data_IF_359105150358
#
_entry.id   IF_359105150358
#
_cell.length_a   1.000
_cell.length_b   1.000
_cell.length_c   1.000
_cell.angle_alpha   90.00
_cell.angle_beta   90.00
_cell.angle_gamma   90.00
#
_symmetry.space_group_name_H-M   'P 1'
#
loop_
_entity.id
_entity.type
_entity.pdbx_description
1 polymer ?
#
# COMPACT_ATOMS: atom_id res chain seq x y z
N UNK A 1 -16.19 11.09 42.33
CA UNK A 1 -16.36 11.50 40.67
C UNK A 1 -14.80 11.49 39.86
N UNK A 2 -14.61 10.68 39.84
CA UNK A 2 -12.82 10.72 38.96
C UNK A 2 -13.30 11.76 37.74
N UNK A 3 -12.13 12.42 37.83
CA UNK A 3 -11.59 13.51 36.91
C UNK A 3 -11.50 13.14 34.95
N UNK A 4 -11.44 11.29 35.13
CA UNK A 4 -11.35 11.50 33.49
C UNK A 4 -12.85 10.69 32.79
N UNK A 5 -14.37 10.75 34.12
CA UNK A 5 -15.44 10.60 33.79
C UNK A 5 -15.93 12.10 32.92
N UNK A 6 -15.50 13.07 33.41
CA UNK A 6 -15.84 14.42 33.27
C UNK A 6 -15.47 14.93 32.02
N UNK A 7 -13.40 14.54 31.75
CA UNK A 7 -13.16 14.74 30.27
C UNK A 7 -13.69 14.38 29.15
N UNK A 8 -13.93 12.44 29.40
CA UNK A 8 -14.79 11.74 28.69
C UNK A 8 -16.28 12.32 28.01
N UNK A 9 -16.99 13.14 29.14
CA UNK A 9 -18.12 13.43 28.91
C UNK A 9 -18.33 14.52 27.86
N UNK A 10 -17.05 15.16 28.31
CA UNK A 10 -17.25 16.60 27.41
C UNK A 10 -16.73 16.30 26.11
N UNK A 11 -15.72 15.33 26.04
CA UNK A 11 -15.27 14.64 24.55
C UNK A 11 -16.44 14.22 24.13
N UNK A 12 -17.39 13.24 24.65
CA UNK A 12 -18.83 12.93 23.94
C UNK A 12 -19.78 14.09 23.73
N UNK A 13 -19.98 15.13 24.66
CA UNK A 13 -20.64 16.45 24.03
C UNK A 13 -20.00 17.39 23.18
N UNK A 14 -19.01 17.38 23.37
CA UNK A 14 -18.17 18.46 21.75
C UNK A 14 -18.45 17.19 20.52
N UNK A 15 -17.98 15.78 20.09
CA UNK A 15 -18.66 15.32 19.04
C UNK A 15 -19.69 15.52 18.97
N UNK A 16 -21.06 15.53 20.05
CA UNK A 16 -22.74 15.56 19.44
C UNK A 16 -22.97 16.53 18.70
N UNK A 17 -22.22 17.70 19.46
CA UNK A 17 -22.07 19.36 18.65
C UNK A 17 -21.37 19.27 17.22
N UNK A 18 -20.60 18.17 17.04
CA UNK A 18 -19.83 18.65 15.69
C UNK A 18 -20.45 17.87 14.77
N UNK A 19 -21.22 17.03 14.82
CA UNK A 19 -21.90 15.84 13.48
C UNK A 19 -22.31 16.86 13.02
N UNK A 20 -22.05 17.27 11.38
CA UNK A 20 -22.36 17.76 10.50
C UNK A 20 -23.70 17.16 10.00
N UNK A 21 -24.69 18.54 10.09
CA UNK A 21 -25.92 17.58 9.20
C UNK A 21 -25.39 16.58 7.49
N UNK A 22 -25.70 15.11 7.83
CA UNK A 22 -25.53 14.29 6.86
C UNK A 22 -26.01 14.64 5.46
N UNK A 23 -25.30 15.18 4.26
CA UNK A 23 -25.99 15.48 3.12
C UNK A 23 -26.76 14.13 2.82
N UNK A 24 -27.96 14.08 2.04
CA UNK A 24 -28.66 13.10 1.29
C UNK A 24 -27.85 12.73 0.37
N UNK A 25 -27.95 11.05 0.34
CA UNK A 25 -27.18 10.23 -1.01
C UNK A 25 -27.21 11.39 -2.27
N UNK A 26 -25.81 11.47 -2.31
CA UNK A 26 -25.69 11.89 -3.41
C UNK A 26 -26.02 11.40 -4.80
N UNK A 27 -27.22 11.02 -5.32
CA UNK A 27 -27.38 9.86 -6.45
C UNK A 27 -26.97 10.82 -7.84
N UNK A 28 -26.77 10.98 -8.64
CA UNK A 28 -26.44 11.35 -9.85
C UNK A 28 -26.72 10.61 -11.10
N UNK A 29 -27.98 10.68 -11.44
CA UNK A 29 -28.59 9.97 -12.77
C UNK A 29 -27.82 9.95 -13.73
N UNK A 30 -27.22 10.87 -13.87
CA UNK A 30 -26.22 10.89 -14.71
C UNK A 30 -25.03 10.57 -15.52
N UNK A 31 -24.62 10.11 -13.79
CA UNK A 31 -22.76 9.80 -13.79
C UNK A 31 -22.95 8.33 -14.87
N UNK A 32 -22.05 9.04 -15.70
CA UNK A 32 -21.02 7.53 -16.46
C UNK A 32 -20.58 6.83 -16.18
N UNK A 33 -19.53 7.31 -14.59
CA UNK A 33 -19.11 6.29 -13.76
C UNK A 33 -19.25 5.41 -12.76
N UNK A 34 -20.76 6.14 -12.64
CA UNK A 34 -21.83 5.42 -12.00
C UNK A 34 -22.67 4.16 -13.00
N UNK A 35 -22.95 4.41 -13.98
CA UNK A 35 -23.11 3.84 -15.27
C UNK A 35 -22.15 2.64 -15.41
N UNK A 36 -21.14 3.14 -15.45
CA UNK A 36 -20.19 1.98 -15.76
C UNK A 36 -20.18 0.98 -14.57
N UNK A 37 -20.11 0.99 -13.35
CA UNK A 37 -20.11 0.16 -12.17
C UNK A 37 -21.46 -0.14 -12.42
N UNK A 38 -22.45 -0.29 -13.12
CA UNK A 38 -23.68 -1.00 -12.84
C UNK A 38 -23.40 -2.39 -13.56
N UNK A 39 -24.31 -3.45 -12.63
CA UNK A 39 -24.26 -5.01 -12.72
C UNK A 39 -22.76 -5.47 -13.08
N UNK A 40 -21.47 -4.65 -12.57
CA UNK A 40 -20.45 -5.05 -12.07
C UNK A 40 -19.97 -5.89 -10.84
N UNK A 41 -19.41 -6.70 -10.57
CA UNK A 41 -19.11 -7.55 -9.25
C UNK A 41 -17.13 -7.10 -8.85
N UNK A 42 -17.24 -6.46 -7.90
CA UNK A 42 -15.59 -6.27 -7.63
C UNK A 42 -15.03 -6.55 -6.54
N UNK A 43 -13.68 -7.09 -6.79
CA UNK A 43 -12.69 -7.34 -5.80
C UNK A 43 -11.82 -6.14 -5.39
N UNK A 44 -11.60 -6.47 -4.00
CA UNK A 44 -11.11 -4.99 -3.35
C UNK A 44 -9.97 -5.91 -2.41
N UNK A 45 -8.92 -5.98 -2.20
CA UNK A 45 -7.69 -6.12 -0.86
C UNK A 45 -7.82 -5.02 -0.17
N UNK A 46 -7.75 -5.34 1.16
CA UNK A 46 -7.48 -3.46 2.20
C UNK A 46 -8.52 -2.94 2.27
N UNK A 47 -9.85 -3.78 2.24
CA UNK A 47 -11.44 -3.35 2.30
C UNK A 47 -11.65 -3.05 4.06
N UNK A 48 -10.62 -3.16 4.74
CA UNK A 48 -11.02 -3.40 6.24
C UNK A 48 -10.19 -2.39 6.79
N UNK A 49 -9.12 -1.78 6.17
CA UNK A 49 -7.91 -0.26 6.10
C UNK A 49 -8.81 1.01 5.81
N UNK A 50 -8.43 2.32 6.14
CA UNK A 50 -8.60 3.42 6.09
C UNK A 50 -9.30 3.79 5.02
N UNK A 51 -8.53 3.67 3.76
CA UNK A 51 -8.56 4.15 2.29
C UNK A 51 -9.24 2.72 2.08
N UNK A 52 -9.58 1.50 2.36
CA UNK A 52 -10.48 0.76 1.55
C UNK A 52 -11.84 0.63 1.82
N UNK A 53 -11.97 1.01 3.55
CA UNK A 53 -13.35 1.15 4.14
C UNK A 53 -14.34 2.25 3.26
N UNK A 54 -13.50 3.59 2.99
CA UNK A 54 -13.60 4.76 2.43
C UNK A 54 -14.06 4.35 1.21
N UNK A 55 -13.47 3.63 0.22
CA UNK A 55 -13.53 2.48 -0.86
C UNK A 55 -14.80 2.49 -1.02
N UNK A 56 -15.01 1.67 -0.17
CA UNK A 56 -16.52 0.20 -0.21
C UNK A 56 -17.38 1.58 -0.06
N UNK A 57 -17.42 2.47 1.27
CA UNK A 57 -18.45 2.97 1.29
C UNK A 57 -19.08 3.67 -0.11
N UNK A 58 -17.89 4.74 -0.82
CA UNK A 58 -18.01 5.57 -1.87
C UNK A 58 -18.44 4.89 -2.93
N UNK A 59 -18.44 3.74 -3.01
CA UNK A 59 -18.76 2.74 -4.48
C UNK A 59 -20.25 2.45 -4.24
N UNK A 60 -20.29 2.17 -2.48
CA UNK A 60 -21.80 1.61 -2.50
C UNK A 60 -22.81 2.74 -2.41
N UNK A 61 -22.26 3.62 -2.17
CA UNK A 61 -23.33 5.07 -2.17
C UNK A 61 -23.44 5.63 -3.15
N UNK A 62 -22.15 6.16 -4.32
CA UNK A 62 -22.20 6.59 -5.55
C UNK A 62 -22.34 5.68 -6.71
N UNK A 63 -22.05 4.54 -6.51
CA UNK A 63 -22.70 3.21 -7.60
C UNK A 63 -23.42 1.49 -7.01
N UNK A 64 -24.67 2.80 -7.01
CA UNK A 64 -26.13 1.59 -6.31
C UNK A 64 -26.47 1.09 -7.13
N UNK A 65 -25.73 0.71 -8.63
CA UNK A 65 -26.39 -0.45 -9.49
C UNK A 65 -25.11 -1.63 -9.55
N UNK A 66 -23.87 -1.15 -8.38
CA UNK A 66 -23.34 -2.40 -8.55
C UNK A 66 -23.72 -4.01 -8.23
N UNK A 67 -23.04 -4.83 -9.13
CA UNK A 67 -24.05 -6.45 -8.52
C UNK A 67 -23.22 -6.91 -6.96
N UNK A 68 -22.10 -7.14 -7.03
CA UNK A 68 -21.51 -7.30 -5.70
C UNK A 68 -19.58 -6.59 -5.67
N UNK A 69 -19.69 -6.51 -4.33
CA UNK A 69 -17.90 -6.26 -3.72
C UNK A 69 -17.55 -7.22 -2.67
N UNK A 70 -17.15 -7.99 -3.24
CA UNK A 70 -15.69 -9.13 -2.78
C UNK A 70 -14.53 -8.56 -2.32
N UNK A 71 -14.49 -8.79 -0.49
CA UNK A 71 -13.79 -7.97 -0.10
C UNK A 71 -12.54 -9.27 0.13
N UNK A 72 -11.78 -9.00 0.58
CA UNK A 72 -11.01 -9.98 0.64
C UNK A 72 -9.85 -9.63 2.09
N UNK A 73 -10.63 -10.49 3.45
CA UNK A 73 -10.43 -10.54 4.55
C UNK A 73 -9.79 -11.77 5.09
N UNK A 74 -8.50 -11.45 6.18
CA UNK A 74 -8.06 -12.55 7.00
C UNK A 74 -8.60 -12.59 8.32
N UNK A 75 -8.60 -13.90 8.60
CA UNK A 75 -8.63 -13.57 10.52
C UNK A 75 -7.84 -12.88 10.75
N UNK A 76 -8.06 -12.44 12.36
CA UNK A 76 -6.86 -11.38 12.79
C UNK A 76 -7.37 -10.78 14.30
N UNK A 77 -6.36 -11.00 15.43
CA UNK A 77 -6.86 -10.60 16.70
C UNK A 77 -7.90 -11.39 17.44
N UNK A 78 -8.04 -12.68 16.62
CA UNK A 78 -8.87 -13.67 17.16
C UNK A 78 -10.71 -13.57 16.60
N UNK A 79 -10.60 -12.79 15.56
CA UNK A 79 -12.28 -12.67 15.05
C UNK A 79 -12.10 -13.48 13.39
N UNK A 80 -13.07 -13.86 13.56
CA UNK A 80 -13.14 -14.72 12.26
C UNK A 80 -13.50 -13.70 11.22
N UNK A 81 -13.61 -14.05 9.66
CA UNK A 81 -13.51 -13.14 8.14
C UNK A 81 -15.21 -12.61 8.75
N UNK A 82 -16.33 -13.39 9.23
CA UNK A 82 -17.50 -12.53 8.99
C UNK A 82 -17.80 -11.73 10.03
N UNK A 83 -17.17 -11.93 11.42
CA UNK A 83 -17.39 -11.09 12.46
C UNK A 83 -16.46 -9.84 11.92
N UNK A 84 -15.35 -9.35 11.35
CA UNK A 84 -14.50 -8.65 10.69
C UNK A 84 -15.52 -7.84 9.61
N UNK A 85 -15.93 -8.82 8.75
CA UNK A 85 -17.04 -7.77 7.83
C UNK A 85 -18.22 -7.34 8.72
N UNK A 86 -18.65 -8.11 9.92
CA UNK A 86 -19.47 -7.19 10.51
C UNK A 86 -19.34 -5.83 11.03
N UNK A 87 -18.39 -5.83 11.58
CA UNK A 87 -17.55 -4.34 12.07
C UNK A 87 -17.30 -3.67 10.82
N UNK A 88 -16.81 -4.08 9.64
CA UNK A 88 -16.75 -3.40 8.87
C UNK A 88 -17.82 -2.40 8.35
N UNK A 89 -19.29 -3.33 8.07
CA UNK A 89 -20.55 -2.61 8.49
C UNK A 89 -21.10 -1.83 9.24
N UNK A 90 -20.75 -2.40 10.23
CA UNK A 90 -21.34 -1.51 11.62
C UNK A 90 -20.33 -0.01 11.93
N UNK A 91 -19.71 -0.01 11.17
CA UNK A 91 -18.73 1.69 11.31
C UNK A 91 -19.54 2.99 10.62
N UNK A 92 -18.94 3.59 11.47
CA UNK A 92 -19.51 5.00 11.07
C UNK A 92 -18.96 5.05 9.63
N UNK A 93 -18.50 5.08 8.73
CA UNK A 93 -18.63 4.86 7.56
C UNK A 93 -19.55 4.78 6.30
N UNK A 94 -20.35 4.07 7.44
CA UNK A 94 -21.49 3.02 6.84
C UNK A 94 -23.05 4.08 6.71
N UNK A 95 -22.71 4.73 7.87
CA UNK A 95 -24.07 5.56 8.49
C UNK A 95 -24.56 6.43 7.50
N UNK A 96 -24.48 6.77 7.04
CA UNK A 96 -25.15 7.48 5.56
C UNK A 96 -25.90 6.40 4.90
N UNK A 97 -25.26 5.72 4.39
CA UNK A 97 -26.18 4.28 3.78
C UNK A 97 -27.04 3.68 4.20
N UNK A 98 -26.83 3.67 6.07
CA UNK A 98 -28.15 2.84 6.43
C UNK A 98 -29.11 3.76 6.29
N UNK A 99 -28.92 5.39 6.86
CA UNK A 99 -30.28 6.18 6.99
C UNK A 99 -31.05 6.30 5.72
N UNK A 100 -29.75 6.70 4.91
CA UNK A 100 -30.30 6.74 3.58
C UNK A 100 -31.36 5.65 2.94
N UNK A 101 -31.14 4.48 3.47
CA UNK A 101 -32.12 3.12 3.12
C UNK A 101 -33.60 2.98 3.83
N UNK A 102 -33.04 2.02 4.34
CA UNK A 102 -34.47 1.46 5.83
C UNK A 102 -33.91 1.39 6.79
N UNK A 103 -32.35 2.18 7.30
CA UNK A 103 -32.18 2.03 8.47
C UNK A 103 -31.33 0.49 8.72
N UNK A 104 -31.16 0.11 8.33
CA UNK A 104 -30.50 -1.40 8.52
C UNK A 104 -29.38 -1.53 8.01
N UNK A 105 -28.68 -2.77 8.00
CA UNK A 105 -27.43 -3.47 7.01
C UNK A 105 -27.54 -3.83 5.96
N UNK A 106 -29.30 -4.13 5.43
CA UNK A 106 -29.66 -5.44 4.70
C UNK A 106 -29.15 -5.38 3.24
N UNK A 107 -28.87 -3.98 2.43
CA UNK A 107 -28.00 -3.63 1.46
C UNK A 107 -27.14 -3.99 1.89
N UNK A 108 -25.89 -3.62 2.68
CA UNK A 108 -24.65 -3.68 3.10
C UNK A 108 -24.58 -5.17 3.12
N UNK A 109 -24.94 -6.10 3.91
CA UNK A 109 -25.46 -7.56 3.73
C UNK A 109 -25.74 -8.55 2.53
N UNK A 110 -26.52 -7.65 1.77
CA UNK A 110 -26.29 -8.66 0.49
C UNK A 110 -25.19 -8.11 -0.73
N UNK A 111 -24.88 -6.97 -0.40
CA UNK A 111 -23.96 -6.45 -1.45
C UNK A 111 -22.39 -7.05 -1.37
N UNK A 112 -22.02 -7.40 0.12
CA UNK A 112 -20.35 -7.30 0.50
C UNK A 112 -20.31 -8.78 0.29
N UNK A 113 -19.72 -9.37 0.17
CA UNK A 113 -19.18 -10.72 0.41
C UNK A 113 -17.80 -10.85 0.73
N UNK A 114 -17.46 -11.40 1.87
CA UNK A 114 -16.15 -11.68 2.15
C UNK A 114 -15.71 -12.70 1.91
N UNK A 115 -14.39 -12.58 1.32
CA UNK A 115 -13.33 -13.64 1.07
C UNK A 115 -12.57 -14.14 1.75
N UNK A 116 -12.32 -15.45 2.12
CA UNK A 116 -11.29 -15.61 3.05
C UNK A 116 -9.53 -15.76 2.49
N UNK A 117 -8.95 -14.64 2.95
CA UNK A 117 -7.44 -14.96 2.52
C UNK A 117 -6.70 -13.47 3.41
N UNK A 118 -5.25 -14.13 2.80
CA UNK A 118 -4.19 -13.67 3.00
C UNK A 118 -3.39 -13.24 1.73
N UNK A 119 -2.82 -11.60 1.69
CA UNK A 119 -2.39 -11.11 0.83
C UNK A 119 -0.68 -11.76 0.57
N UNK A 120 -0.69 -12.22 1.43
CA UNK A 120 1.19 -12.54 1.63
C UNK A 120 0.64 -14.66 1.35
N UNK A 121 -0.20 -14.98 0.81
CA UNK A 121 -0.04 -16.07 0.51
C UNK A 121 -0.12 -17.10 -0.72
N UNK A 122 0.23 -17.96 -1.53
CA UNK A 122 -0.08 -18.01 -3.24
C UNK A 122 -1.91 -17.87 -3.26
N UNK A 123 -1.94 -17.04 -4.42
CA UNK A 123 -3.29 -16.74 -5.35
C UNK A 123 -4.09 -16.15 -4.10
N UNK A 124 -3.69 -14.98 -2.67
CA UNK A 124 -4.21 -14.59 -2.12
C UNK A 124 -4.78 -15.34 -0.70
N UNK A 125 -4.07 -16.89 -1.09
CA UNK A 125 -4.50 -17.93 -0.13
C UNK A 125 -6.26 -18.02 -0.11
N UNK A 126 -7.17 -17.49 -1.41
CA UNK A 126 -7.86 -18.07 -1.45
C UNK A 126 -8.91 -19.25 -1.72
N UNK A 127 -9.85 -19.85 -1.19
CA UNK A 127 -10.05 -21.57 -1.37
C UNK A 127 -10.13 -21.77 -2.70
N UNK A 128 -10.90 -22.63 -2.99
CA UNK A 128 -11.25 -22.83 -4.38
C UNK A 128 -12.27 -22.95 -4.48
N UNK A 129 -13.57 -22.81 -3.70
CA UNK A 129 -15.12 -22.30 -4.19
C UNK A 129 -15.00 -21.09 -4.33
N UNK A 130 -14.40 -20.46 -3.92
CA UNK A 130 -13.96 -18.39 -4.02
C UNK A 130 -13.65 -18.17 -4.75
N UNK A 131 -12.38 -18.97 -5.06
CA UNK A 131 -11.69 -18.85 -6.69
C UNK A 131 -12.30 -19.27 -7.75
N UNK A 132 -13.67 -20.30 -7.82
CA UNK A 132 -14.27 -20.33 -8.87
C UNK A 132 -15.41 -19.30 -8.89
N UNK A 133 -15.71 -18.81 -7.97
CA UNK A 133 -16.73 -17.52 -8.17
C UNK A 133 -16.15 -16.33 -8.37
N UNK A 134 -15.07 -16.30 -8.15
CA UNK A 134 -14.07 -14.90 -8.38
C UNK A 134 -13.94 -14.62 -9.84
N UNK A 135 -13.32 -15.96 -10.29
CA UNK A 135 -12.73 -16.37 -11.51
C UNK A 135 -14.01 -15.69 -12.85
N UNK A 136 -15.11 -16.36 -12.32
CA UNK A 136 -16.57 -16.32 -12.99
C UNK A 136 -17.09 -14.60 -13.27
N UNK A 137 -16.99 -14.29 -11.76
CA UNK A 137 -17.91 -13.15 -11.60
C UNK A 137 -17.04 -11.47 -11.64
N UNK A 138 -15.75 -11.79 -11.13
CA UNK A 138 -14.98 -10.80 -10.91
C UNK A 138 -14.10 -9.88 -12.43
N UNK A 139 -14.71 -8.40 -12.04
CA UNK A 139 -14.68 -7.72 -13.44
C UNK A 139 -13.55 -6.56 -13.19
N UNK A 140 -13.75 -6.20 -11.70
CA UNK A 140 -12.78 -5.53 -11.67
C UNK A 140 -11.41 -5.50 -10.19
N UNK A 141 -10.92 -5.17 -10.18
CA UNK A 141 -9.80 -5.51 -8.76
C UNK A 141 -9.16 -4.07 -8.17
N UNK A 142 -9.52 -3.63 -7.06
CA UNK A 142 -8.59 -2.76 -6.21
C UNK A 142 -8.14 -3.18 -5.36
N UNK A 143 -6.24 -3.23 -5.24
CA UNK A 143 -5.30 -3.43 -4.77
C UNK A 143 -5.22 -2.13 -3.87
N UNK A 144 -5.67 -2.30 -2.69
CA UNK A 144 -5.41 -1.20 -1.49
C UNK A 144 -4.86 -1.58 -0.33
N UNK A 145 -4.72 -3.02 -0.42
CA UNK A 145 -3.62 -3.90 1.14
C UNK A 145 -1.79 -3.39 0.49
N UNK A 146 -1.49 -3.30 1.90
CA UNK A 146 0.12 -2.64 2.11
C UNK A 146 -0.18 -2.96 3.35
N UNK A 147 1.45 -2.84 3.69
CA UNK A 147 1.92 -2.26 4.89
C UNK A 147 2.10 -0.80 4.92
N UNK A 148 2.22 0.40 5.95
CA UNK A 148 2.25 1.54 5.49
C UNK A 148 3.08 2.37 6.55
N UNK A 149 3.66 1.15 7.34
CA UNK A 149 4.61 1.75 8.90
C UNK A 149 5.87 1.64 8.06
N UNK A 150 6.46 3.37 8.69
CA UNK A 150 8.15 3.44 8.22
C UNK A 150 8.95 2.76 8.77
N UNK A 151 8.66 2.02 9.71
CA UNK A 151 9.39 0.97 10.32
C UNK A 151 9.43 -0.69 10.69
N UNK A 152 8.68 -0.87 9.59
CA UNK A 152 8.32 -2.35 9.65
C UNK A 152 9.52 -3.38 9.53
N UNK A 153 9.70 -4.03 10.12
CA UNK A 153 11.37 -5.23 9.32
C UNK A 153 10.87 -5.35 8.11
N UNK A 154 12.02 -5.24 7.61
CA UNK A 154 11.94 -5.55 5.89
C UNK A 154 11.35 -6.56 5.37
N UNK A 155 11.53 -8.13 6.05
CA UNK A 155 11.25 -9.14 5.46
C UNK A 155 9.36 -9.02 5.66
N UNK A 156 8.78 -8.69 6.45
CA UNK A 156 7.43 -8.26 6.46
C UNK A 156 6.81 -7.15 5.53
N UNK A 157 7.80 -6.34 5.71
CA UNK A 157 7.40 -4.88 4.54
C UNK A 157 7.86 -5.27 3.09
N UNK A 158 8.50 -6.29 2.60
CA UNK A 158 8.62 -7.03 1.48
C UNK A 158 7.74 -7.68 0.96
N UNK A 159 7.24 -8.62 1.79
CA UNK A 159 6.13 -9.95 1.94
C UNK A 159 5.16 -9.43 1.27
N UNK A 160 4.36 -8.25 2.60
CA UNK A 160 3.31 -7.43 2.52
C UNK A 160 2.90 -6.39 0.98
N UNK A 161 4.32 -5.56 0.62
CA UNK A 161 4.10 -4.65 -0.34
C UNK A 161 5.09 -5.28 -1.46
N UNK A 162 5.33 -6.21 -1.83
CA UNK A 162 6.15 -6.51 -2.79
C UNK A 162 6.10 -8.36 -3.47
N UNK A 163 6.19 -8.83 -2.62
CA UNK A 163 5.39 -10.59 -2.85
C UNK A 163 4.34 -10.74 -2.92
N UNK A 164 3.05 -10.03 -2.30
CA UNK A 164 2.07 -10.03 -2.17
C UNK A 164 1.41 -9.50 -3.65
N UNK A 165 2.17 -8.21 -4.28
CA UNK A 165 1.80 -8.04 -4.95
C UNK A 165 1.74 -8.86 -6.60
N UNK A 166 2.30 -10.04 -6.58
CA UNK A 166 3.08 -10.95 -7.09
C UNK A 166 1.59 -11.77 -7.01
N UNK A 167 1.52 -12.20 -6.07
CA UNK A 167 0.08 -13.10 -5.48
C UNK A 167 -1.19 -12.53 -5.78
N UNK A 168 -1.45 -11.26 -6.38
CA UNK A 168 -2.48 -10.75 -6.64
C UNK A 168 -2.57 -10.73 -7.93
N UNK A 169 -1.25 -10.94 -9.08
CA UNK A 169 -1.49 -10.75 -9.90
C UNK A 169 -1.55 -12.33 -10.37
N UNK A 170 -1.14 -12.69 -9.77
CA UNK A 170 -1.20 -14.73 -10.04
C UNK A 170 -2.77 -15.15 -9.81
N UNK A 171 -3.54 -14.17 -8.69
CA UNK A 171 -5.03 -14.51 -8.76
C UNK A 171 -5.76 -13.50 -10.14
N UNK A 172 -5.38 -12.63 -9.99
CA UNK A 172 -5.99 -11.55 -11.34
C UNK A 172 -5.85 -12.59 -12.70
N UNK A 173 -4.48 -13.50 -12.55
CA UNK A 173 -4.96 -14.48 -14.08
C UNK A 173 -5.76 -15.61 -13.80
N UNK A 174 -6.18 -15.95 -12.98
CA UNK A 174 -7.48 -16.68 -12.88
C UNK A 174 -8.80 -16.13 -13.07
N UNK A 175 -9.18 -15.01 -13.23
CA UNK A 175 -10.06 -13.92 -13.47
C UNK A 175 -10.55 -14.24 -15.17
N UNK A 176 -11.62 -14.62 -15.75
CA UNK A 176 -11.88 -14.58 -17.07
C UNK A 176 -12.42 -13.25 -17.63
N UNK A 177 -12.99 -12.71 -17.03
CA UNK A 177 -13.71 -11.49 -17.43
C UNK A 177 -13.45 -9.95 -16.55
N UNK A 178 -11.86 -10.17 -15.68
CA UNK A 178 -11.32 -9.22 -15.90
C UNK A 178 -11.04 -7.55 -16.47
N UNK A 179 -11.76 -6.72 -16.22
CA UNK A 179 -11.16 -5.23 -17.39
C UNK A 179 -10.15 -4.81 -16.52
N UNK A 180 -10.08 -4.22 -15.68
CA UNK A 180 -9.09 -3.24 -14.89
C UNK A 180 -8.88 -3.94 -13.87
N UNK A 181 -7.45 -3.47 -13.18
CA UNK A 181 -6.74 -3.73 -11.92
C UNK A 181 -5.78 -1.82 -11.95
N UNK A 182 -6.54 -1.78 -10.48
CA UNK A 182 -5.90 -0.14 -10.11
C UNK A 182 -5.39 -0.37 -8.71
N UNK A 183 -4.08 -0.52 -8.58
CA UNK A 183 -3.22 -0.45 -7.31
C UNK A 183 -2.99 0.71 -6.67
N UNK A 184 -2.69 0.25 -5.86
CA UNK A 184 -2.66 1.88 -4.93
C UNK A 184 -0.77 1.98 -4.47
N UNK A 185 -0.10 2.47 -4.64
CA UNK A 185 0.60 3.02 -4.35
C UNK A 185 1.12 4.49 -3.44
N UNK A 186 2.01 5.37 -3.48
CA UNK A 186 1.91 6.52 -2.90
C UNK A 186 3.42 7.42 -3.61
N UNK A 187 2.73 8.52 -3.95
CA UNK A 187 3.80 9.99 -3.96
C UNK A 187 4.97 9.54 -3.59
N UNK A 188 5.55 9.25 -2.99
CA UNK A 188 6.42 9.15 -2.19
C UNK A 188 7.58 7.68 -2.13
N UNK A 189 7.03 7.29 -3.36
CA UNK A 189 7.76 5.83 -3.88
C UNK A 189 9.30 5.92 -4.54
N UNK A 190 9.14 7.18 -5.13
CA UNK A 190 10.30 8.12 -5.70
C UNK A 190 11.01 9.16 -4.83
N UNK A 191 10.44 9.65 -3.60
CA UNK A 191 11.44 10.83 -2.78
C UNK A 191 12.50 10.58 -2.53
N UNK A 192 13.63 9.35 -2.80
CA UNK A 192 14.64 10.03 -3.08
C UNK A 192 15.55 10.66 -4.16
N UNK A 193 14.42 10.87 -5.32
CA UNK A 193 14.89 11.63 -6.43
C UNK A 193 14.72 12.70 -6.57
N UNK A 194 15.83 14.20 -6.40
CA UNK A 194 16.08 15.31 -6.38
C UNK A 194 15.03 16.14 -7.30
N UNK A 195 14.88 15.38 -8.44
CA UNK A 195 14.44 16.32 -9.51
C UNK A 195 12.72 16.05 -10.17
N UNK A 196 11.81 16.36 -10.75
CA UNK A 196 10.68 15.84 -10.51
C UNK A 196 9.67 15.00 -11.30
N UNK A 197 9.02 14.40 -9.84
CA UNK A 197 8.39 13.00 -10.34
C UNK A 197 7.45 12.79 -11.37
N UNK A 198 7.90 12.47 -12.23
CA UNK A 198 6.88 11.93 -13.32
C UNK A 198 5.71 10.82 -13.12
N UNK A 199 5.01 10.94 -14.13
CA UNK A 199 3.71 9.69 -14.07
C UNK A 199 4.24 8.48 -15.17
N UNK A 200 5.39 7.99 -14.73
CA UNK A 200 6.26 6.94 -15.40
C UNK A 200 6.73 5.67 -14.15
N UNK A 201 7.07 4.45 -14.40
CA UNK A 201 7.27 3.62 -13.46
C UNK A 201 9.15 3.64 -13.49
N UNK A 202 9.46 3.92 -12.45
CA UNK A 202 10.99 3.80 -12.18
C UNK A 202 12.24 2.73 -12.20
N UNK A 203 12.91 2.71 -12.33
CA UNK A 203 13.96 1.77 -12.04
C UNK A 203 14.48 1.74 -10.55
N UNK A 204 13.71 0.83 -9.94
CA UNK A 204 13.73 -0.25 -8.71
C UNK A 204 14.96 0.02 -8.34
N UNK A 205 15.62 0.66 -7.16
CA UNK A 205 17.20 0.29 -6.26
C UNK A 205 17.20 -1.30 -5.93
N UNK A 206 16.22 -2.32 -6.02
CA UNK A 206 16.83 -3.29 -6.37
C UNK A 206 15.48 -4.23 -7.02
N UNK A 207 15.25 -5.26 -7.70
CA UNK A 207 14.45 -6.37 -8.31
C UNK A 207 13.80 -6.99 -7.32
N UNK A 208 12.27 -6.91 -7.88
CA UNK A 208 11.55 -7.66 -6.65
C UNK A 208 11.63 -9.05 -6.46
N UNK A 209 12.34 -9.89 -7.71
CA UNK A 209 12.53 -11.26 -7.68
C UNK A 209 13.95 -11.38 -6.67
N UNK A 210 14.82 -10.43 -6.86
CA UNK A 210 16.34 -10.56 -6.09
C UNK A 210 16.08 -9.82 -4.76
N UNK A 211 15.43 -8.61 -4.20
CA UNK A 211 15.02 -8.93 -2.56
C UNK A 211 14.20 -9.91 -1.89
N UNK A 212 13.37 -10.55 -2.55
CA UNK A 212 12.61 -11.88 -2.30
C UNK A 212 14.10 -12.94 -2.05
N UNK A 213 14.55 -13.37 -2.91
CA UNK A 213 15.95 -14.21 -2.96
C UNK A 213 16.66 -13.69 -1.56
N UNK A 214 16.97 -12.95 -1.98
CA UNK A 214 18.04 -11.98 -0.76
C UNK A 214 17.79 -12.31 0.56
N UNK A 215 16.49 -12.23 0.89
CA UNK A 215 15.81 -11.82 2.35
C UNK A 215 15.39 -13.18 2.68
N UNK A 216 15.19 -14.15 1.36
CA UNK A 216 15.10 -15.88 2.03
C UNK A 216 16.95 -16.35 2.71
N UNK A 217 17.34 -15.85 1.86
CA UNK A 217 18.91 -16.72 1.94
C UNK A 217 19.51 -15.92 3.12
N UNK A 218 19.13 -14.62 3.50
CA UNK A 218 19.05 -13.96 4.96
C UNK A 218 18.87 -14.70 5.69
N UNK A 219 17.73 -15.08 6.41
CA UNK A 219 16.77 -15.68 6.95
C UNK A 219 17.00 -17.26 7.12
N UNK A 220 17.30 -18.08 6.44
CA UNK A 220 18.18 -19.39 6.37
C UNK A 220 19.28 -19.28 7.01
N UNK A 221 20.22 -18.31 6.36
CA UNK A 221 21.60 -18.56 7.58
C UNK A 221 21.55 -17.31 8.86
N UNK A 222 20.67 -16.92 9.09
CA UNK A 222 20.36 -15.71 10.91
C UNK A 222 19.74 -17.80 11.59
N UNK A 223 19.03 -18.52 11.31
CA UNK A 223 18.26 -19.40 11.50
C UNK A 223 19.38 -20.39 11.48
N UNK A 224 20.07 -20.82 10.97
CA UNK A 224 21.17 -21.68 11.04
C UNK A 224 22.22 -21.11 11.96
N UNK A 225 22.80 -19.69 12.15
CA UNK A 225 23.04 -19.27 13.17
C UNK A 225 22.87 -19.38 14.39
N UNK A 226 21.51 -19.50 14.85
CA UNK A 226 20.60 -19.47 16.22
C UNK A 226 20.89 -20.97 16.14
N UNK A 227 20.68 -21.81 15.62
CA UNK A 227 20.69 -23.55 15.68
C UNK A 227 21.95 -23.72 16.35
N UNK A 228 23.37 -22.87 15.31
CA UNK A 228 24.59 -23.63 15.99
C UNK A 228 24.98 -22.89 17.48
N UNK A 229 24.40 -21.66 17.52
CA UNK A 229 24.60 -21.04 18.92
C UNK A 229 23.74 -21.78 20.13
N UNK A 230 23.22 -22.54 19.68
CA UNK A 230 21.86 -23.35 20.93
C UNK A 230 22.50 -25.02 21.04
N UNK A 231 23.87 -25.24 20.19
CA UNK A 231 24.43 -26.21 20.67
C UNK A 231 25.36 -26.37 21.81
N UNK A 232 25.19 -27.34 22.79
CA UNK A 232 26.36 -27.15 23.66
C UNK A 232 27.44 -27.77 23.25
N UNK A 233 28.08 -26.78 23.92
CA UNK A 233 30.00 -27.34 23.69
C UNK A 233 29.44 -28.38 24.36
N UNK A 234 29.97 -30.27 23.50
CA UNK A 234 30.60 -31.18 24.38
C UNK A 234 31.28 -30.82 25.38
N UNK A 235 31.80 -30.63 26.52
CA UNK A 235 32.52 -30.62 27.50
C UNK A 235 33.67 -31.84 26.99
N UNK A 236 34.64 -31.09 26.98
CA UNK A 236 35.98 -31.86 27.48
C UNK A 236 36.02 -32.28 28.28
N UNK A 237 35.42 -33.52 29.17
CA UNK A 237 35.70 -33.89 30.24
C UNK A 237 35.77 -35.48 29.73
N UNK A 238 37.11 -35.59 30.20
CA UNK A 238 38.17 -36.80 30.20
C UNK A 238 37.16 -37.72 30.70
N UNK A 239 37.75 -39.02 29.55
CA UNK A 239 37.39 -40.27 29.35
C UNK A 239 38.62 -40.91 29.14
N UNK A 240 39.63 -41.13 29.74
CA UNK A 240 41.01 -41.31 29.20
C UNK A 240 40.74 -43.14 29.55
N UNK A 241 40.11 -43.08 28.05
CA UNK A 241 40.89 -45.10 27.33
C UNK A 241 42.16 -45.10 26.55
N UNK A 242 43.38 -45.64 27.17
CA UNK A 242 44.30 -45.72 26.81
C UNK A 242 44.23 -46.21 24.78
N UNK A 243 44.66 -44.74 23.89
CA UNK A 243 44.95 -45.43 22.56
C UNK A 243 46.81 -44.74 22.32
N UNK A 244 47.54 -45.65 22.36
CA UNK A 244 49.21 -45.54 21.73
C UNK A 244 49.02 -45.51 20.56
N UNK A 245 49.66 -44.34 20.17
CA UNK A 245 49.80 -44.26 18.52
C UNK A 245 50.48 -43.28 18.41
N UNK A 246 51.79 -43.61 17.07
CA UNK A 246 52.45 -42.42 17.01
C UNK A 246 52.75 -40.99 16.39
N UNK A 247 53.44 -40.74 16.84
CA UNK A 247 53.52 -38.75 17.02
C UNK A 247 53.66 -38.07 15.55
N UNK A 248 52.69 -37.17 15.24
CA UNK A 248 52.79 -36.16 14.02
C UNK A 248 51.45 -35.65 13.74
N UNK A 249 50.92 -34.79 14.55
CA UNK A 249 49.90 -34.03 13.56
C UNK A 249 49.03 -33.08 14.68
N UNK A 250 50.05 -32.10 14.52
CA UNK A 250 49.29 -30.78 15.89
C UNK A 250 48.21 -30.27 15.23
N UNK A 251 47.56 -30.38 15.88
CA UNK A 251 46.15 -29.48 15.84
C UNK A 251 46.33 -28.63 16.17
N UNK A 252 46.32 -27.67 15.21
CA UNK A 252 46.03 -25.99 15.16
C UNK A 252 44.18 -25.75 15.22
N UNK A 253 43.83 -25.23 16.67
CA UNK A 253 42.81 -24.61 16.60
C UNK A 253 42.32 -23.73 15.60
N UNK A 254 41.64 -23.48 14.79
CA UNK A 254 41.43 -22.37 14.19
C UNK A 254 40.28 -21.87 14.50
N UNK A 255 39.50 -20.77 15.05
CA UNK A 255 38.26 -20.13 14.82
C UNK A 255 38.22 -20.03 13.27
N UNK A 256 37.57 -20.46 12.23
CA UNK A 256 37.50 -19.39 10.97
C UNK A 256 36.99 -17.94 10.78
N UNK A 257 38.08 -17.24 11.14
CA UNK A 257 38.23 -15.97 10.87
C UNK A 257 37.93 -15.60 9.52
N UNK A 258 36.48 -14.96 8.99
CA UNK A 258 36.82 -15.35 7.30
C UNK A 258 37.78 -13.44 6.96
N UNK A 259 38.64 -13.65 6.71
CA UNK A 259 40.01 -12.97 5.81
C UNK A 259 39.72 -12.64 4.65
N UNK A 260 39.09 -11.30 4.25
CA UNK A 260 39.56 -10.72 2.76
C UNK A 260 40.79 -10.70 2.51
N UNK A 261 41.57 -11.12 2.26
CA UNK A 261 42.98 -10.71 1.79
C UNK A 261 43.09 -9.71 0.35
N UNK A 262 43.67 -8.41 1.04
CA UNK A 262 43.66 -7.89 -0.25
C UNK A 262 45.39 -8.00 -0.89
N UNK A 263 46.08 -7.89 -1.90
CA UNK A 263 47.45 -8.07 -2.66
C UNK A 263 47.94 -7.43 -2.37
N UNK A 264 49.38 -7.15 -1.91
CA UNK A 264 50.29 -6.59 -1.76
C UNK A 264 51.29 -6.50 -0.58
N UNK A 265 52.10 -7.58 -0.73
CA UNK A 265 53.29 -7.82 0.58
C UNK A 265 53.93 -6.15 0.76
N UNK A 266 54.06 -5.76 1.47
CA UNK A 266 55.23 -5.31 2.65
C UNK A 266 54.93 -5.01 3.89
N UNK A 267 55.86 -5.09 4.36
CA UNK A 267 56.01 -5.20 5.85
C UNK A 267 56.45 -4.05 7.21
N UNK A 268 55.41 -3.20 7.36
CA UNK A 268 56.12 -2.70 8.42
C UNK A 268 54.83 -2.29 9.65
N UNK A 269 55.74 -2.70 10.84
CA UNK A 269 55.16 -2.88 12.33
C UNK A 269 54.75 -1.14 12.26
N UNK A 270 53.75 -1.18 12.97
CA UNK A 270 53.00 0.13 13.50
C UNK A 270 53.60 0.82 15.00
N UNK A 271 53.47 1.82 14.94
CA UNK A 271 53.65 2.52 16.11
C UNK A 271 52.61 2.62 16.87
N UNK A 272 53.15 2.00 18.45
CA UNK A 272 52.10 2.48 20.06
C UNK A 272 51.67 3.39 19.99
N UNK A 273 50.01 3.76 20.12
CA UNK A 273 49.84 5.15 20.91
C UNK A 273 48.67 6.15 20.17
N UNK A 274 47.62 5.74 19.96
CA UNK A 274 46.54 6.50 19.94
C UNK A 274 44.96 6.05 19.62
N UNK A 275 44.36 6.67 20.41
CA UNK A 275 42.84 6.08 20.26
C UNK A 275 42.28 5.89 19.25
N UNK A 276 41.58 5.04 18.92
CA UNK A 276 40.90 4.73 17.55
C UNK A 276 39.64 4.54 18.26
N UNK A 277 38.82 5.87 17.87
CA UNK A 277 37.23 5.51 18.20
C UNK A 277 37.02 4.11 17.87
N UNK A 278 36.34 3.56 18.49
CA UNK A 278 35.99 2.26 18.53
C UNK A 278 34.81 2.00 17.39
N UNK A 279 34.49 1.32 16.03
CA UNK A 279 33.56 1.41 15.81
C UNK A 279 31.97 1.18 16.26
N UNK A 280 31.35 1.71 15.97
CA UNK A 280 29.74 1.95 16.42
C UNK A 280 29.12 0.45 16.74
N UNK A 281 28.75 0.17 17.92
CA UNK A 281 28.06 -1.15 18.03
C UNK A 281 27.18 -1.85 17.19
N UNK A 282 27.62 -3.12 16.59
CA UNK A 282 26.76 -3.79 16.01
C UNK A 282 25.06 -4.01 16.56
N UNK A 283 24.26 -4.09 15.73
CA UNK A 283 22.86 -4.50 16.10
C UNK A 283 22.50 -6.08 16.77
N UNK A 284 23.24 -5.96 17.56
CA UNK A 284 22.30 -7.11 18.43
C UNK A 284 21.09 -7.29 18.57
N UNK A 285 20.52 -8.65 18.11
CA UNK A 285 18.65 -8.36 18.69
C UNK A 285 18.91 -8.96 20.35
N UNK A 286 17.51 -9.02 20.86
CA UNK A 286 17.30 -8.96 22.15
C UNK A 286 17.79 -10.41 23.38
N UNK A 287 18.73 -11.32 22.42
CA UNK A 287 19.45 -12.23 22.81
C UNK A 287 20.96 -11.84 22.70
N UNK A 288 21.29 -10.67 22.14
CA UNK A 288 22.98 -10.74 21.80
C UNK A 288 23.47 -11.28 20.46
N UNK A 289 22.74 -11.42 19.92
CA UNK A 289 23.07 -12.09 18.36
C UNK A 289 23.13 -11.35 17.33
N UNK A 290 23.58 -11.56 16.39
CA UNK A 290 23.77 -10.24 15.23
C UNK A 290 22.45 -10.40 14.75
N UNK A 291 21.98 -9.47 14.66
CA UNK A 291 20.33 -9.03 13.53
C UNK A 291 21.27 -8.86 12.13
N UNK A 292 21.26 -9.59 11.24
CA UNK A 292 20.98 -10.09 9.63
C UNK A 292 20.07 -8.92 9.19
N UNK A 293 19.13 -9.01 9.42
CA UNK A 293 18.22 -8.64 8.36
C UNK A 293 17.86 -6.60 9.32
N UNK A 294 18.25 -6.48 10.41
CA UNK A 294 18.33 -5.09 10.88
C UNK A 294 19.47 -4.34 9.87
N UNK A 295 20.86 -5.20 9.63
CA UNK A 295 21.70 -4.51 9.02
C UNK A 295 21.67 -4.36 7.60
N UNK A 296 21.07 -5.35 6.98
CA UNK A 296 20.50 -5.62 5.77
C UNK A 296 19.37 -4.56 5.59
N UNK A 297 18.39 -4.04 5.99
CA UNK A 297 17.78 -2.95 6.27
C UNK A 297 18.71 -2.06 5.91
N UNK A 298 19.57 -1.63 6.78
CA UNK A 298 20.07 -0.27 7.26
C UNK A 298 21.32 0.00 5.47
N UNK A 299 21.70 -1.18 5.49
CA UNK A 299 22.34 -0.94 3.85
C UNK A 299 21.51 -0.94 2.91
N UNK A 300 20.84 -1.22 2.77
CA UNK A 300 19.86 -1.08 1.47
C UNK A 300 19.07 0.21 1.55
N UNK A 301 18.94 0.59 2.76
CA UNK A 301 18.14 1.97 2.78
C UNK A 301 19.07 3.15 2.21
N UNK A 302 20.27 2.57 2.95
CA UNK A 302 21.32 3.89 2.70
C UNK A 302 21.68 3.97 1.13
N UNK A 303 22.17 2.94 0.61
CA UNK A 303 22.75 2.84 -0.67
C UNK A 303 21.22 3.08 -1.60
N UNK A 304 20.01 3.00 -1.40
CA UNK A 304 19.19 3.27 -2.30
C UNK A 304 18.54 4.61 -2.10
N UNK A 305 19.10 5.41 -0.98
CA UNK A 305 18.71 6.66 -0.37
C UNK A 305 17.24 6.91 -0.08
N UNK A 306 16.22 5.52 -0.10
CA UNK A 306 15.09 5.51 0.59
C UNK A 306 14.77 6.11 2.12
N UNK A 307 13.87 6.82 2.79
CA UNK A 307 14.47 7.19 3.63
C UNK A 307 13.24 6.34 4.84
N UNK A 308 12.72 5.17 4.49
CA UNK A 308 12.46 4.22 5.54
C UNK A 308 11.85 2.61 4.49
N UNK A 309 11.69 1.96 4.83
CA UNK A 309 10.96 0.83 4.82
C UNK A 309 9.90 0.83 3.71
N UNK A 310 9.00 1.82 4.08
CA UNK A 310 7.52 1.60 3.45
C UNK A 310 8.00 2.46 1.68
N UNK A 311 8.57 3.47 1.69
CA UNK A 311 8.80 3.98 0.36
C UNK A 311 9.59 3.30 -0.27
N UNK A 312 11.11 2.41 0.39
CA UNK A 312 11.60 1.33 -0.46
C UNK A 312 11.22 0.93 -1.18
N UNK A 313 9.88 -0.25 -0.78
CA UNK A 313 9.21 -1.66 -0.92
C UNK A 313 8.46 -0.89 -1.78
N UNK A 314 7.64 0.56 -1.62
CA UNK A 314 6.38 1.12 -2.61
C UNK A 314 7.24 1.26 -3.97
N UNK A 315 8.72 1.56 -4.13
CA UNK A 315 9.05 2.00 -5.26
C UNK A 315 9.46 0.61 -5.78
N UNK A 316 9.84 -0.64 -5.50
CA UNK A 316 9.88 -1.93 -5.54
C UNK A 316 8.49 -2.44 -6.34
N UNK A 317 7.47 -2.36 -5.35
CA UNK A 317 6.22 -2.87 -5.52
C UNK A 317 6.02 -2.51 -7.34
N UNK A 318 5.93 -1.26 -7.48
CA UNK A 318 5.77 -0.51 -8.69
C UNK A 318 6.36 -1.20 -9.88
N UNK A 319 7.31 -1.40 -9.66
CA UNK A 319 8.28 -1.98 -10.77
C UNK A 319 7.81 -4.02 -10.98
N UNK A 320 7.23 -4.24 -9.60
CA UNK A 320 7.10 -5.63 -9.48
C UNK A 320 5.93 -5.83 -10.31
N UNK A 321 5.14 -5.38 -10.04
CA UNK A 321 4.08 -5.29 -10.65
C UNK A 321 3.72 -5.24 -12.40
N UNK A 322 4.94 -4.39 -13.03
CA UNK A 322 5.24 -4.21 -14.27
C UNK A 322 5.63 -5.24 -14.67
N UNK A 323 6.51 -5.65 -14.14
CA UNK A 323 7.65 -7.65 -14.69
C UNK A 323 6.48 -8.64 -14.32
N UNK A 324 5.66 -8.51 -13.04
CA UNK A 324 4.04 -9.45 -13.05
C UNK A 324 3.73 -9.66 -14.67
N UNK A 325 3.32 -8.40 -15.23
CA UNK A 325 2.10 -8.17 -16.15
C UNK A 325 3.30 -8.92 -17.08
N UNK A 326 4.27 -8.23 -17.52
CA UNK A 326 4.82 -8.70 -18.71
C UNK A 326 5.09 -9.98 -18.98
N UNK A 327 5.00 -10.67 -18.18
CA UNK A 327 5.32 -12.40 -17.61
C UNK A 327 4.03 -13.10 -18.45
N UNK A 328 2.63 -12.28 -18.47
CA UNK A 328 1.47 -12.50 -19.19
C UNK A 328 1.12 -11.90 -20.47
N UNK A 329 1.83 -11.39 -21.55
CA UNK A 329 1.96 -10.42 -22.40
C UNK A 329 0.79 -10.44 -23.15
N UNK A 330 0.13 -12.15 -22.93
CA UNK A 330 -1.01 -12.01 -23.56
C UNK A 330 -2.46 -11.91 -22.77
N UNK A 331 -2.51 -11.37 -21.85
CA UNK A 331 -3.23 -10.52 -20.93
C UNK A 331 -3.26 -9.43 -20.65
N UNK A 332 -2.18 -8.58 -20.79
CA UNK A 332 -1.82 -7.44 -20.28
C UNK A 332 -1.40 -6.70 -20.98
N UNK A 333 -0.63 -6.96 -21.84
CA UNK A 333 0.13 -5.92 -23.07
C UNK A 333 -0.91 -5.86 -24.03
N UNK A 334 -0.55 -4.59 -25.07
CA UNK A 334 -1.54 -4.59 -26.04
C UNK A 334 -3.05 -4.21 -25.67
N UNK A 335 -3.06 -3.45 -24.64
CA UNK A 335 -4.66 -3.00 -24.02
C UNK A 335 -5.57 -3.94 -24.02
N UNK A 336 -5.21 -5.24 -23.32
CA UNK A 336 -5.75 -6.46 -23.05
C UNK A 336 -6.88 -6.57 -22.02
N UNK A 337 -5.91 -6.53 -20.50
CA UNK A 337 -6.64 -5.82 -19.33
C UNK A 337 -5.85 -5.14 -18.43
N UNK A 338 -6.19 -3.24 -19.06
CA UNK A 338 -5.52 -2.24 -18.39
C UNK A 338 -5.14 -2.42 -17.13
N UNK A 339 -4.17 -1.70 -16.53
CA UNK A 339 -3.98 -1.67 -14.91
C UNK A 339 -2.92 -0.35 -14.56
N UNK A 340 -3.55 0.15 -13.69
CA UNK A 340 -3.17 1.51 -13.32
C UNK A 340 -2.43 1.19 -11.80
N UNK A 341 -1.66 2.56 -11.79
CA UNK A 341 -1.08 3.00 -10.40
C UNK A 341 -1.27 4.31 -10.08
N UNK A 342 -2.42 4.32 -8.78
CA UNK A 342 -2.28 5.72 -8.41
C UNK A 342 -1.46 6.12 -6.81
N UNK A 343 -0.78 6.97 -7.16
CA UNK A 343 0.02 7.73 -6.04
C UNK A 343 -0.03 8.92 -5.49
N UNK A 344 -1.30 8.41 -4.25
CA UNK A 344 -1.64 9.77 -3.66
C UNK A 344 -0.23 10.20 -2.41
N UNK A 345 -0.60 11.05 -2.10
CA UNK A 345 0.47 12.35 -1.06
C UNK A 345 0.20 11.62 0.08
N UNK A 346 0.00 12.36 1.42
CA UNK A 346 -0.09 11.41 2.47
C UNK A 346 -1.42 11.77 2.83
N UNK A 347 -2.41 10.33 2.87
CA UNK A 347 -3.56 10.44 2.99
C UNK A 347 -4.21 10.84 4.33
N UNK A 348 -4.75 12.16 4.57
CA UNK A 348 -5.23 12.60 5.60
C UNK A 348 -7.11 12.51 5.75
N UNK A 349 -7.31 13.16 6.51
CA UNK A 349 -9.00 13.28 6.87
C UNK A 349 -9.69 13.44 5.42
N UNK A 350 -10.85 13.39 5.63
CA UNK A 350 -11.93 13.77 4.31
C UNK A 350 -12.20 14.94 4.75
N UNK A 351 -12.13 15.79 3.11
CA UNK A 351 -12.64 16.81 2.99
C UNK A 351 -14.04 17.47 3.03
N UNK A 352 -14.72 16.34 1.92
CA UNK A 352 -16.31 16.84 2.18
C UNK A 352 -17.72 15.32 2.71
N UNK A 353 -16.80 13.90 2.08
CA UNK A 353 -17.23 12.65 2.18
C UNK A 353 -16.74 11.83 2.75
N UNK A 354 -17.45 10.31 3.60
CA UNK A 354 -18.73 11.03 3.84
C UNK A 354 -19.17 11.71 4.93
N UNK A 355 -18.34 11.63 5.99
CA UNK A 355 -18.11 12.43 6.88
C UNK A 355 -17.25 13.76 6.84
N UNK A 356 -17.40 14.91 7.13
CA UNK A 356 -16.31 15.99 6.74
C UNK A 356 -15.24 15.87 8.31
N UNK A 357 -13.90 15.57 8.11
CA UNK A 357 -13.18 14.82 8.83
C UNK A 357 -12.83 13.91 9.02
N UNK A 358 -13.78 12.90 8.50
CA UNK A 358 -13.41 11.54 8.88
C UNK A 358 -12.37 11.20 8.92
N UNK A 359 -11.54 10.47 10.36
CA UNK A 359 -10.48 9.74 10.28
C UNK A 359 -10.64 8.78 11.17
N UNK A 360 -10.23 7.09 10.77
CA UNK A 360 -10.37 6.14 11.71
C UNK A 360 -8.65 5.28 12.00
N UNK A 361 -7.63 6.21 11.53
CA UNK A 361 -6.30 5.76 11.93
C UNK A 361 -5.77 6.94 12.96
N UNK A 362 -4.63 6.14 13.36
CA UNK A 362 -3.52 6.93 14.27
C UNK A 362 -2.23 7.34 13.12
N UNK A 363 -2.04 6.91 11.89
CA UNK A 363 -0.88 6.81 11.05
C UNK A 363 -0.56 8.33 11.11
N UNK A 364 0.54 8.39 10.83
CA UNK A 364 1.17 9.67 10.18
C UNK A 364 0.40 10.40 10.84
N UNK A 365 0.31 11.69 9.62
CA UNK A 365 -0.45 13.27 10.57
C UNK A 365 -1.19 13.13 11.65
N UNK A 366 -2.29 12.10 11.76
CA UNK A 366 -3.25 12.21 12.79
C UNK A 366 -3.14 11.85 14.24
N UNK A 367 -1.65 10.62 13.93
CA UNK A 367 -0.84 10.32 15.01
C UNK A 367 -0.08 11.32 15.90
N UNK A 368 0.47 12.09 14.94
CA UNK A 368 1.06 13.36 15.01
C UNK A 368 0.45 14.63 15.90
N UNK A 369 -0.59 14.64 15.28
CA UNK A 369 -1.90 15.77 15.81
C UNK A 369 -2.56 15.57 17.00
N UNK A 370 -2.68 14.64 17.26
CA UNK A 370 -3.10 13.59 17.98
C UNK A 370 -2.07 13.76 19.68
N UNK A 371 -1.20 13.06 19.52
CA UNK A 371 0.19 13.52 20.25
C UNK A 371 0.67 14.75 20.53
N UNK A 372 0.90 15.37 19.75
CA UNK A 372 0.65 17.37 20.18
C UNK A 372 -0.39 17.75 20.94
N UNK A 373 -1.88 17.28 20.59
CA UNK A 373 -2.78 17.55 21.49
C UNK A 373 -3.32 17.59 22.65
N UNK A 374 -2.77 15.86 23.12
CA UNK A 374 -2.31 15.08 24.28
C UNK A 374 -1.08 15.70 25.13
N UNK A 375 -0.10 16.47 24.61
CA UNK A 375 1.50 16.98 25.21
C UNK A 375 2.17 16.11 24.88
N UNK A 376 2.18 14.62 24.66
CA UNK A 376 2.55 13.22 24.73
C UNK A 376 4.27 14.17 23.37
N UNK A 377 3.66 14.34 22.44
CA UNK A 377 4.72 14.95 21.68
C UNK A 377 4.43 16.49 21.88
N UNK A 378 5.65 16.91 22.07
CA UNK A 378 6.31 18.50 22.82
C UNK A 378 6.89 19.59 21.80
N UNK A 379 7.44 19.20 20.54
CA UNK A 379 8.13 18.87 19.60
C UNK A 379 8.75 18.47 18.83
N UNK A 380 8.15 18.25 17.45
CA UNK A 380 8.90 17.88 15.73
C UNK A 380 10.06 17.96 15.76
N UNK A 381 11.09 17.52 15.32
CA UNK A 381 11.82 17.77 14.65
C UNK A 381 11.66 18.24 13.10
N UNK A 382 11.74 19.27 12.58
CA UNK A 382 11.47 19.32 10.81
C UNK A 382 12.51 20.28 10.44
N UNK A 383 11.91 20.73 9.15
CA UNK A 383 12.91 21.65 8.17
C UNK A 383 11.05 22.40 7.41
N UNK A 384 11.33 23.53 7.92
CA UNK A 384 10.31 24.44 7.49
C UNK A 384 10.23 24.70 6.03
N UNK A 385 11.29 24.14 5.38
CA UNK A 385 11.20 24.69 3.96
C UNK A 385 10.87 23.38 3.23
N UNK A 386 10.65 22.31 3.88
CA UNK A 386 10.14 20.93 3.16
C UNK A 386 8.31 21.27 3.14
N UNK A 387 7.95 20.77 2.45
CA UNK A 387 6.55 20.53 2.13
C UNK A 387 6.25 18.90 2.37
N UNK A 388 5.28 19.26 3.82
CA UNK A 388 4.38 17.94 3.86
C UNK A 388 2.73 18.15 2.59
N UNK A 389 3.17 17.07 2.06
CA UNK A 389 1.51 17.45 1.15
C UNK A 389 0.52 16.33 1.35
N UNK A 390 -0.75 17.09 2.09
CA UNK A 390 -1.56 15.88 2.56
C UNK A 390 -2.74 16.06 1.35
N UNK A 391 -3.00 15.12 0.82
CA UNK A 391 -4.43 15.00 0.06
C UNK A 391 -5.69 14.30 1.20
N UNK A 392 -6.71 14.87 0.79
CA UNK A 392 -8.27 13.85 1.99
C UNK A 392 -8.42 12.96 1.12
N UNK A 393 -8.98 11.58 1.97
CA UNK A 393 -9.57 10.63 1.56
C UNK A 393 -10.49 10.33 0.68
N UNK A 394 -11.40 11.06 0.56
CA UNK A 394 -12.59 11.16 -0.43
C UNK A 394 -11.78 11.33 -1.70
N UNK A 395 -10.74 12.68 -1.82
CA UNK A 395 -10.06 12.91 -3.14
C UNK A 395 -9.29 11.15 -3.45
N UNK A 396 -8.95 10.99 -3.09
CA UNK A 396 -8.21 9.78 -3.54
C UNK A 396 -9.33 8.56 -3.96
N UNK A 397 -10.29 8.37 -3.02
CA UNK A 397 -11.16 7.53 -3.51
C UNK A 397 -11.80 7.37 -5.07
N UNK A 398 -11.86 8.97 -4.97
CA UNK A 398 -12.78 9.60 -6.24
C UNK A 398 -11.60 9.40 -7.84
N UNK A 399 -10.45 9.47 -7.24
CA UNK A 399 -9.15 9.33 -8.35
C UNK A 399 -9.50 7.63 -8.63
N UNK A 400 -9.21 6.90 -7.78
CA UNK A 400 -9.56 5.37 -7.77
C UNK A 400 -10.29 4.68 -8.53
N UNK A 401 -11.56 5.30 -8.16
CA UNK A 401 -12.85 4.53 -9.05
C UNK A 401 -13.12 5.42 -10.16
N UNK A 402 -12.69 6.86 -10.59
CA UNK A 402 -12.40 7.53 -11.49
C UNK A 402 -11.44 6.59 -12.49
N UNK A 403 -10.11 6.34 -11.87
CA UNK A 403 -9.22 5.44 -12.87
C UNK A 403 -9.64 3.91 -13.21
N UNK A 404 -10.62 3.37 -12.63
CA UNK A 404 -11.00 2.06 -12.48
C UNK A 404 -12.31 2.10 -13.74
N UNK A 405 -12.80 3.45 -14.11
CA UNK A 405 -13.83 3.37 -14.96
C UNK A 405 -12.95 4.02 -16.29
N UNK A 406 -11.69 4.69 -16.17
CA UNK A 406 -11.03 5.33 -17.22
C UNK A 406 -10.35 4.35 -18.10
N UNK A 407 -9.48 3.30 -17.41
CA UNK A 407 -9.17 2.04 -17.84
C UNK A 407 -9.74 1.11 -18.53
N UNK A 408 -10.75 0.65 -17.93
CA UNK A 408 -11.79 -0.04 -19.08
C UNK A 408 -12.90 0.53 -19.64
N UNK A 409 -13.03 1.68 -19.62
CA UNK A 409 -14.03 2.49 -20.96
C UNK A 409 -13.24 2.89 -22.57
N UNK A 410 -11.87 1.84 -22.36
CA UNK A 410 -11.04 2.62 -23.61
C UNK A 410 -11.32 3.91 -24.13
N UNK A 411 -11.23 4.52 -23.22
CA UNK A 411 -10.85 5.96 -23.01
C UNK A 411 -9.21 6.67 -23.18
N UNK A 412 -8.65 5.22 -23.43
CA UNK A 412 -7.33 5.29 -23.31
C UNK A 412 -6.25 4.71 -24.47
N UNK A 413 -6.97 4.21 -25.24
CA UNK A 413 -7.06 3.27 -26.35
C UNK A 413 -7.43 3.45 -27.63
N UNK A 414 -8.68 4.72 -27.91
CA UNK A 414 -8.96 5.16 -29.02
C UNK A 414 -8.09 6.66 -29.91
N UNK A 415 -7.26 5.80 -30.13
CA UNK A 415 -6.42 6.52 -31.26
C UNK A 415 -5.32 6.08 -32.12
N UNK A 416 -6.21 4.65 -32.60
CA UNK A 416 -5.74 3.76 -34.07
C UNK A 416 -6.94 3.07 -34.45
N UNK A 417 -7.81 3.22 -34.77
CA UNK A 417 -9.03 2.89 -36.18
C UNK A 417 -9.74 4.12 -36.61
N UNK A 418 -9.68 4.35 -37.69
CA UNK A 418 -10.80 5.28 -38.59
C UNK A 418 -12.15 4.62 -38.21
N UNK A 419 -12.59 5.79 -37.78
CA UNK A 419 -14.28 5.98 -37.66
C UNK A 419 -14.85 6.82 -36.90
N UNK A 420 -15.28 7.29 -37.97
CA UNK A 420 -16.25 8.96 -38.07
C UNK A 420 -17.28 8.80 -37.48
N UNK A 421 -17.35 9.06 -35.66
CA UNK A 421 -18.58 9.41 -35.26
C UNK A 421 -18.45 11.23 -34.95
N UNK A 422 -18.72 12.20 -35.78
CA UNK A 422 -19.23 13.48 -35.61
C UNK A 422 -20.74 13.08 -34.43
N UNK A 423 -19.80 13.38 -32.79
CA UNK A 423 -21.14 13.89 -32.47
C UNK A 423 -21.45 15.67 -32.69
N UNK A 424 -22.55 15.82 -33.21
CA UNK A 424 -22.73 17.18 -33.66
C UNK A 424 -23.69 17.64 -32.58
N UNK A 425 -22.66 19.03 -32.02
CA UNK A 425 -23.17 19.74 -31.49
C UNK A 425 -25.02 19.96 -31.78
N UNK A 426 -25.97 20.05 -31.49
CA UNK A 426 -27.07 20.95 -31.76
C UNK A 426 -27.54 21.89 -30.34
N UNK A 427 -26.70 22.92 -30.74
CA UNK A 427 -27.28 24.23 -29.36
C UNK A 427 -28.84 24.37 -29.74
N UNK A 428 -29.43 24.56 -28.32
CA UNK A 428 -31.00 25.54 -28.18
C UNK A 428 -31.65 24.84 -27.19
N UNK A 429 -31.86 25.24 -26.43
CA UNK A 429 -32.81 26.92 -25.98
C UNK A 429 -32.50 27.02 -24.26
N UNK A 430 -32.16 28.85 -24.21
CA UNK A 430 -32.03 29.63 -23.26
C UNK A 430 -33.46 29.22 -22.34
N UNK A 431 -33.05 29.91 -20.97
CA UNK A 431 -34.31 30.09 -20.15
C UNK A 431 -33.91 30.25 -18.25
N UNK A 432 -32.66 31.47 -18.29
CA UNK A 432 -33.06 31.76 -16.61
C UNK A 432 -32.65 31.11 -15.61
N UNK A 433 -31.82 31.22 -14.94
CA UNK A 433 -31.91 32.57 -13.70
C UNK A 433 -30.36 32.92 -13.21
N UNK A 434 -29.86 34.42 -13.36
CA UNK A 434 -29.29 34.77 -12.66
C UNK A 434 -29.07 34.94 -11.10
N UNK A 435 -27.89 35.10 -10.17
CA UNK A 435 -26.96 36.32 -10.18
C UNK A 435 -26.04 35.58 -9.17
N UNK A 436 -24.95 35.31 -9.13
CA UNK A 436 -23.84 35.97 -8.41
C UNK A 436 -22.28 35.71 -9.19
N UNK A 437 -21.59 36.05 -10.44
CA UNK A 437 -20.17 36.12 -10.95
C UNK A 437 -19.24 37.09 -9.63
N UNK A 438 -18.56 36.25 -9.07
CA UNK A 438 -17.17 37.12 -8.53
C UNK A 438 -16.24 35.15 -7.83
N UNK A 439 -15.06 35.09 -9.20
CA UNK A 439 -14.58 35.56 -9.30
C UNK A 439 -13.26 34.29 -9.14
N UNK A 440 -13.11 34.03 -10.52
CA UNK A 440 -11.74 33.47 -11.59
C UNK A 440 -11.91 32.53 -12.84
N UNK A 441 -11.76 33.15 -13.57
CA UNK A 441 -11.56 32.13 -15.04
C UNK A 441 -10.91 31.04 -14.71
N UNK A 442 -11.62 29.86 -14.90
CA UNK A 442 -10.69 28.45 -14.87
C UNK A 442 -10.55 28.58 -15.93
N UNK A 443 -9.96 28.85 -16.78
CA UNK A 443 -9.70 28.15 -18.51
C UNK A 443 -9.99 27.10 -18.06
N UNK A 444 -10.88 26.70 -19.24
CA UNK A 444 -11.09 25.01 -19.29
C UNK A 444 -9.80 24.12 -20.37
N UNK A 445 -9.40 24.04 -19.29
CA UNK A 445 -8.00 23.52 -20.83
C UNK A 445 -8.05 21.83 -20.07
N UNK A 446 -9.34 21.34 -20.88
CA UNK A 446 -9.64 19.94 -21.34
C UNK A 446 -8.57 19.07 -22.29
N UNK A 447 -7.71 20.38 -22.88
CA UNK A 447 -6.47 19.45 -23.35
C UNK A 447 -5.31 18.61 -22.44
N UNK A 448 -5.24 18.83 -21.50
CA UNK A 448 -4.50 18.18 -20.67
C UNK A 448 -4.78 16.62 -20.07
N UNK A 449 -5.75 16.60 -20.33
CA UNK A 449 -6.14 15.31 -20.16
C UNK A 449 -5.98 13.82 -21.49
N UNK A 450 -5.76 14.46 -22.79
CA UNK A 450 -6.41 13.99 -23.34
C UNK A 450 -5.49 13.29 -24.27
N UNK A 451 -3.93 12.81 -23.46
CA UNK A 451 -2.55 12.20 -24.25
C UNK A 451 -2.14 11.00 -22.96
N UNK A 452 -2.94 11.04 -21.79
CA UNK A 452 -2.02 10.40 -20.79
C UNK A 452 -2.07 8.51 -21.45
N UNK A 453 -1.11 8.49 -22.01
CA UNK A 453 -0.33 6.77 -22.92
C UNK A 453 0.55 6.24 -21.48
N UNK A 454 -0.20 5.08 -21.51
CA UNK A 454 0.24 4.20 -20.90
C UNK A 454 1.89 4.14 -20.35
N UNK A 455 2.61 3.76 -19.47
CA UNK A 455 4.40 3.76 -19.53
C UNK A 455 4.61 2.27 -19.57
N UNK A 456 5.08 1.73 -20.51
CA UNK A 456 5.26 0.07 -20.83
C UNK A 456 3.72 -0.62 -20.72
N UNK A 457 2.95 -0.06 -21.03
CA UNK A 457 1.58 -1.15 -20.39
C UNK A 457 0.74 -0.33 -19.49
N UNK A 458 1.12 0.08 -18.44
CA UNK A 458 0.73 0.74 -17.60
C UNK A 458 0.66 1.83 -17.03
N UNK A 459 -0.70 2.78 -16.76
CA UNK A 459 -0.89 3.63 -16.76
C UNK A 459 -0.31 4.23 -15.18
N UNK A 460 0.13 5.42 -14.61
CA UNK A 460 0.44 5.81 -13.98
C UNK A 460 -0.33 7.57 -13.36
N UNK A 461 -0.51 7.58 -12.14
CA UNK A 461 -1.25 8.67 -11.45
C UNK A 461 -1.12 9.05 -10.14
N UNK A 462 -0.17 10.75 -10.05
CA UNK A 462 0.17 10.95 -9.06
C UNK A 462 -1.51 11.80 -8.49
N UNK A 463 -1.29 12.27 -7.30
CA UNK A 463 -2.35 12.65 -6.51
C UNK A 463 -1.36 13.55 -5.52
N UNK A 464 -1.44 15.01 -5.69
CA UNK A 464 -0.76 15.32 -4.79
C UNK A 464 -2.06 17.02 -4.69
N UNK A 465 -1.61 17.32 -3.17
CA UNK A 465 -2.52 18.71 -2.98
C UNK A 465 -2.14 19.85 -3.70
N UNK A 466 -1.17 19.94 -4.55
CA UNK A 466 0.05 20.86 -5.03
C UNK A 466 0.16 21.64 -6.35
N UNK A 467 -1.48 20.94 -6.94
CA UNK A 467 -2.13 21.42 -8.30
C UNK A 467 -2.80 22.51 -8.28
N UNK A 468 -1.98 23.85 -8.45
CA UNK A 468 -2.78 24.81 -8.66
C UNK A 468 -3.65 24.30 -9.62
N UNK A 469 -4.51 24.66 -9.83
CA UNK A 469 -6.04 24.25 -10.60
C UNK A 469 -5.38 23.89 -11.86
N UNK A 470 -6.22 22.25 -12.19
CA UNK A 470 -5.80 22.01 -13.40
C UNK A 470 -7.23 22.58 -14.15
#
# INVERSE_FOLDING_TARGET
>A
MNSVDSSNRLIEEMLSHMKPPIPTVDRHPESKVADFYANKSLFITGATGFVGKALVEKLMRSCDRIKRIYVLIREKRGKTIQERLQDLIRSQYFDRIRETYDGSNRLLEEKLYAIRGDITLPKLGIGYEDMRLLSRDCTIVFNSAATVRFGEPIDVAVRNNIYSVGQLVEFCNELEHLEAIVHLSTAYSNCHKRDTIHEIIYEPPMRGDQIQATLRMLTDIQNMIHVYSEIPEKGADDDDEDYDGPPGLASSGSSASLLLTDESGTSSKPPSGGDMKKPASGTHDATGSYDLLAEFTRIVLRMSNQPNTYTFTKAISESYLLDRCRSRPDRYLNGKIPVAIVRPSIVGAAWREPIVGLVDNYNGPTGALLSLYTGALQAMPGCGERVADLVPVDMVINMVICTGWFLASGAAGDEGASGRHSVRNSNTSSGLIADHKRDSAVDDDSSAYRSVKPDNGIYVFNLVSGFRNP
#
